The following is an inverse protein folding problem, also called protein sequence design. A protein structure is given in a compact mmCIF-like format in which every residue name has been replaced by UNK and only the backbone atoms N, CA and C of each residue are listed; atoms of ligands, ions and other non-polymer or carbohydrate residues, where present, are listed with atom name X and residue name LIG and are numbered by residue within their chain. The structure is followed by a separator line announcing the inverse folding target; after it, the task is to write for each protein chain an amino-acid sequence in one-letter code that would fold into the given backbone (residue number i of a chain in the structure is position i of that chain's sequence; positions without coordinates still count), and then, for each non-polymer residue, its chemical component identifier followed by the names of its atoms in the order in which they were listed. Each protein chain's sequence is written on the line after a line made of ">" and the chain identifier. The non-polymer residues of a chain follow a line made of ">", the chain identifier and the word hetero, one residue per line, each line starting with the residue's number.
data_IF_084093490566
#
_entry.id   IF_084093490566
#
_cell.length_a   1.000
_cell.length_b   1.000
_cell.length_c   1.000
_cell.angle_alpha   90.00
_cell.angle_beta   90.00
_cell.angle_gamma   90.00
#
_symmetry.space_group_name_H-M   'P 1'
#
loop_
_entity.id
_entity.type
_entity.pdbx_description
1 polymer ?
#
# COMPACT_ATOMS: atom_id res chain seq x y z
N UNK A 1 -13.39 26.27 1.15
CA UNK A 1 -14.64 25.36 0.86
C UNK A 1 -14.62 24.47 0.54
N UNK A 2 -14.07 23.17 0.99
CA UNK A 2 -13.93 21.87 0.40
C UNK A 2 -15.04 21.06 0.69
N UNK A 3 -15.67 20.28 -0.33
CA UNK A 3 -16.56 19.89 0.49
C UNK A 3 -16.32 18.28 0.76
N UNK A 4 -17.29 18.12 1.96
CA UNK A 4 -17.31 16.91 2.64
C UNK A 4 -17.00 15.37 2.10
N UNK A 5 -16.14 14.41 2.32
CA UNK A 5 -16.14 12.99 1.84
C UNK A 5 -17.33 12.64 2.72
N UNK A 6 -18.64 12.72 2.16
CA UNK A 6 -19.82 12.03 2.65
C UNK A 6 -19.79 10.15 2.08
N UNK A 7 -20.09 9.77 3.47
CA UNK A 7 -20.10 8.62 3.25
C UNK A 7 -20.55 7.13 2.75
N UNK A 8 -21.40 8.07 1.22
CA UNK A 8 -21.68 7.53 0.29
C UNK A 8 -20.27 7.24 -0.76
N UNK A 9 -19.22 7.69 -0.28
CA UNK A 9 -18.16 7.21 -0.93
C UNK A 9 -17.20 6.04 -0.43
N UNK A 10 -17.55 5.76 0.95
CA UNK A 10 -17.40 4.29 1.12
C UNK A 10 -18.04 3.55 0.88
N UNK A 11 -19.87 3.44 0.85
CA UNK A 11 -20.50 2.27 0.22
C UNK A 11 -20.01 2.24 -1.61
N UNK A 12 -19.63 3.00 -2.22
CA UNK A 12 -18.95 3.18 -3.56
C UNK A 12 -18.35 2.43 -3.60
N UNK A 13 -17.12 2.27 -2.72
CA UNK A 13 -15.82 1.92 -2.71
C UNK A 13 -15.85 0.39 -2.55
N UNK A 14 -16.83 0.23 -1.31
CA UNK A 14 -17.33 -1.15 -1.12
C UNK A 14 -18.40 -1.84 -1.65
N UNK A 15 -18.94 -1.12 -2.89
CA UNK A 15 -19.77 -1.57 -3.87
C UNK A 15 -19.26 -1.80 -5.21
N UNK A 16 -17.59 -1.32 -5.43
CA UNK A 16 -17.06 -1.58 -6.33
C UNK A 16 -15.72 -2.69 -6.44
N UNK A 17 -15.82 -2.73 -4.78
CA UNK A 17 -15.11 -4.18 -4.30
C UNK A 17 -15.64 -5.09 -4.52
N UNK A 18 -16.58 -5.24 -4.32
CA UNK A 18 -17.92 -6.31 -3.87
C UNK A 18 -18.92 -6.80 -5.78
N UNK A 19 -18.53 -5.57 -6.51
CA UNK A 19 -18.95 -5.09 -7.93
C UNK A 19 -18.02 -5.85 -8.48
N UNK A 20 -16.57 -6.39 -8.10
CA UNK A 20 -15.36 -6.95 -9.05
C UNK A 20 -16.18 -8.52 -9.02
N UNK A 21 -17.46 -9.07 -8.34
CA UNK A 21 -17.99 -10.22 -8.86
C UNK A 21 -19.25 -9.47 -9.54
N UNK A 22 -18.96 -9.40 -10.79
CA UNK A 22 -20.25 -8.83 -11.61
C UNK A 22 -21.75 -9.19 -11.36
N UNK A 23 -21.98 -9.93 -10.43
CA UNK A 23 -23.05 -10.44 -10.04
C UNK A 23 -22.78 -11.97 -8.78
N UNK A 24 -23.58 -11.36 -7.54
CA UNK A 24 -24.05 -12.14 -6.71
C UNK A 24 -24.37 -13.28 -6.95
N UNK A 25 -24.45 -14.86 -7.07
CA UNK A 25 -25.09 -15.71 -7.76
C UNK A 25 -25.52 -15.89 -6.74
N UNK A 26 -25.41 -16.06 -5.27
CA UNK A 26 -25.83 -16.51 -4.16
C UNK A 26 -26.27 -15.66 -3.47
N UNK A 27 -26.56 -14.26 -3.61
CA UNK A 27 -27.01 -13.09 -2.53
C UNK A 27 -28.63 -13.56 -2.13
N UNK A 28 -29.48 -14.38 -2.34
CA UNK A 28 -30.39 -14.48 -1.73
C UNK A 28 -30.02 -15.76 -0.39
N UNK A 29 -28.86 -16.74 -0.85
CA UNK A 29 -28.27 -17.22 0.79
C UNK A 29 -27.55 -16.25 1.64
N UNK A 30 -27.03 -15.38 0.95
CA UNK A 30 -26.09 -14.36 1.77
C UNK A 30 -27.48 -13.49 2.50
N UNK A 31 -28.47 -13.33 1.95
CA UNK A 31 -29.49 -12.71 3.20
C UNK A 31 -29.75 -13.87 3.94
N UNK A 32 -30.16 -14.60 3.69
CA UNK A 32 -30.69 -15.75 4.44
C UNK A 32 -29.73 -15.99 5.90
N UNK A 33 -28.52 -15.35 5.54
CA UNK A 33 -27.45 -15.59 7.17
C UNK A 33 -27.89 -14.23 8.11
N UNK A 34 -28.52 -13.45 7.51
CA UNK A 34 -28.92 -11.93 8.69
C UNK A 34 -27.52 -11.50 8.54
N UNK A 35 -26.64 -11.37 8.18
CA UNK A 35 -25.63 -10.39 7.97
C UNK A 35 -25.45 -8.99 7.85
N UNK A 36 -26.52 -8.79 6.57
CA UNK A 36 -26.93 -7.36 6.35
C UNK A 36 -27.20 -6.38 7.36
N UNK A 37 -28.14 -6.87 8.95
CA UNK A 37 -28.02 -6.36 9.49
C UNK A 37 -26.98 -5.76 10.54
N UNK A 38 -25.57 -6.63 10.64
CA UNK A 38 -24.96 -6.55 11.20
C UNK A 38 -24.10 -5.25 11.33
N UNK A 39 -23.40 -4.43 11.76
CA UNK A 39 -22.71 -2.88 11.60
C UNK A 39 -21.16 -3.33 10.82
N UNK A 40 -21.05 -4.49 11.34
CA UNK A 40 -19.38 -5.01 10.88
C UNK A 40 -19.10 -5.07 9.44
N UNK A 41 -18.59 -4.23 8.72
CA UNK A 41 -18.33 -3.92 7.10
C UNK A 41 -17.31 -5.00 6.60
N UNK A 42 -16.18 -5.69 7.86
CA UNK A 42 -15.37 -6.69 7.61
C UNK A 42 -15.73 -8.54 7.65
N UNK A 43 -17.07 -8.14 8.55
CA UNK A 43 -18.10 -9.42 8.63
C UNK A 43 -18.82 -9.88 7.11
N UNK A 44 -19.64 -8.82 6.80
CA UNK A 44 -20.33 -8.78 5.51
C UNK A 44 -19.65 -8.86 4.37
N UNK A 45 -18.06 -8.65 4.51
CA UNK A 45 -17.51 -9.25 3.32
C UNK A 45 -17.02 -10.58 3.48
N UNK A 46 -16.36 -11.08 4.66
CA UNK A 46 -16.27 -12.48 5.00
C UNK A 46 -17.38 -13.32 4.66
N UNK A 47 -18.56 -12.94 5.13
CA UNK A 47 -19.66 -13.85 5.16
C UNK A 47 -20.12 -14.16 3.65
N UNK A 48 -20.53 -12.57 2.78
CA UNK A 48 -20.42 -12.66 1.06
C UNK A 48 -19.70 -13.64 0.33
N UNK A 49 -18.32 -13.38 0.66
CA UNK A 49 -17.11 -13.96 -0.10
C UNK A 49 -17.60 -15.93 0.28
N UNK A 50 -17.62 -15.79 1.31
CA UNK A 50 -18.04 -17.06 2.02
C UNK A 50 -18.93 -18.09 0.87
N UNK A 51 -19.89 -17.37 1.42
CA UNK A 51 -21.50 -17.94 0.31
C UNK A 51 -21.05 -18.28 -1.56
N UNK A 52 -20.40 -17.44 -1.79
CA UNK A 52 -19.95 -17.09 -3.06
C UNK A 52 -18.82 -18.16 -3.63
N UNK A 53 -18.01 -18.12 -2.79
CA UNK A 53 -16.64 -19.10 -3.09
C UNK A 53 -17.34 -20.97 -2.97
N UNK A 54 -18.36 -21.11 -1.68
CA UNK A 54 -18.75 -22.44 -1.56
C UNK A 54 -20.03 -22.34 -2.79
N UNK A 55 -20.81 -22.02 -3.45
CA UNK A 55 -21.77 -21.88 -4.23
C UNK A 55 -21.29 -22.23 -5.61
N UNK A 56 -19.76 -21.80 -5.76
CA UNK A 56 -19.40 -21.71 -7.65
C UNK A 56 -18.27 -23.05 -7.19
N UNK A 57 -18.13 -22.98 -5.70
CA UNK A 57 -17.43 -24.39 -6.18
C UNK A 57 -17.94 -25.75 -5.69
N UNK A 58 -19.71 -25.85 -5.72
CA UNK A 58 -20.42 -26.59 -5.51
C UNK A 58 -21.35 -27.07 -7.55
N UNK A 59 -21.01 -25.53 -7.98
CA UNK A 59 -21.08 -25.37 -9.49
C UNK A 59 -20.40 -26.33 -10.57
N UNK A 60 -18.94 -25.88 -9.67
CA UNK A 60 -17.99 -26.51 -10.95
C UNK A 60 -17.54 -28.26 -10.14
N UNK A 61 -17.90 -28.78 -9.06
CA UNK A 61 -17.67 -29.90 -8.62
C UNK A 61 -18.28 -31.01 -9.48
N UNK A 62 -19.75 -30.45 -9.41
CA UNK A 62 -20.83 -31.42 -10.30
C UNK A 62 -20.01 -31.59 -12.66
N UNK A 63 -19.52 -30.56 -12.78
CA UNK A 63 -18.81 -30.82 -14.40
C UNK A 63 -17.35 -31.08 -13.83
N UNK A 64 -17.07 -31.00 -12.96
CA UNK A 64 -15.17 -31.51 -12.84
C UNK A 64 -15.14 -32.79 -12.05
N UNK A 65 -15.69 -33.28 -11.30
CA UNK A 65 -16.24 -34.42 -10.81
C UNK A 65 -15.12 -34.49 -9.29
N UNK A 66 -14.92 -35.67 -8.84
CA UNK A 66 -14.82 -35.62 -7.29
C UNK A 66 -13.28 -35.43 -6.89
N UNK A 67 -12.20 -35.69 -7.25
CA UNK A 67 -11.09 -34.93 -7.01
C UNK A 67 -10.65 -33.19 -7.35
N UNK A 68 -11.69 -32.69 -7.85
CA UNK A 68 -11.82 -31.62 -7.80
C UNK A 68 -12.56 -30.99 -6.51
N UNK A 69 -13.68 -31.46 -6.29
CA UNK A 69 -14.39 -30.80 -4.99
C UNK A 69 -13.80 -31.38 -3.91
N UNK A 70 -12.79 -31.98 -3.57
CA UNK A 70 -11.97 -32.40 -2.60
C UNK A 70 -10.96 -31.23 -2.17
N UNK A 71 -10.50 -30.99 -3.47
CA UNK A 71 -9.81 -30.04 -3.18
C UNK A 71 -10.52 -28.48 -2.92
N UNK A 72 -11.17 -28.34 -3.35
CA UNK A 72 -12.10 -26.94 -3.58
C UNK A 72 -12.69 -27.29 -1.83
N UNK A 73 -13.07 -28.51 -1.40
CA UNK A 73 -13.08 -28.62 0.05
C UNK A 73 -12.22 -28.02 0.95
N UNK A 74 -10.76 -27.95 0.67
CA UNK A 74 -9.86 -28.26 1.63
C UNK A 74 -9.28 -26.88 1.12
N UNK A 75 -9.20 -25.86 0.36
CA UNK A 75 -9.45 -24.89 0.22
C UNK A 75 -10.30 -23.82 0.66
N UNK A 76 -11.34 -23.95 0.83
CA UNK A 76 -12.44 -23.44 1.37
C UNK A 76 -12.60 -23.75 3.08
N UNK A 77 -11.76 -24.75 3.72
CA UNK A 77 -11.86 -24.76 5.33
C UNK A 77 -10.90 -24.01 5.19
N UNK A 78 -9.41 -24.42 4.66
CA UNK A 78 -8.46 -23.65 5.19
C UNK A 78 -8.73 -21.94 4.99
N UNK A 79 -9.33 -21.49 4.10
CA UNK A 79 -9.80 -19.67 3.59
C UNK A 79 -10.54 -19.09 5.11
N UNK A 80 -11.54 -20.43 5.30
CA UNK A 80 -12.47 -19.82 6.33
C UNK A 80 -11.76 -19.88 7.36
N UNK A 81 -10.86 -21.15 8.27
CA UNK A 81 -10.03 -21.33 9.24
C UNK A 81 -9.27 -19.64 9.06
N UNK A 82 -8.99 -19.08 8.51
CA UNK A 82 -8.08 -18.16 8.31
C UNK A 82 -8.60 -16.83 8.77
N UNK A 83 -10.10 -16.65 7.84
CA UNK A 83 -10.44 -15.62 8.34
C UNK A 83 -11.03 -15.65 9.22
N UNK A 84 -11.51 -16.85 9.86
CA UNK A 84 -11.85 -16.70 11.11
C UNK A 84 -11.39 -16.51 12.52
N UNK A 85 -9.62 -17.20 12.23
CA UNK A 85 -8.35 -16.51 12.94
C UNK A 85 -8.59 -15.19 12.90
N UNK A 86 -8.10 -14.59 11.78
CA UNK A 86 -7.93 -13.34 11.73
C UNK A 86 -9.16 -12.28 12.32
N UNK A 87 -10.20 -12.69 12.12
CA UNK A 87 -11.21 -12.07 12.30
C UNK A 87 -11.93 -12.19 13.86
N UNK A 88 -11.66 -13.03 14.61
CA UNK A 88 -11.68 -13.32 16.25
C UNK A 88 -10.72 -12.86 16.64
N UNK A 89 -9.31 -12.80 16.19
CA UNK A 89 -7.84 -12.35 17.13
C UNK A 89 -7.71 -14.06 17.37
N UNK A 90 -8.00 -15.14 16.82
CA UNK A 90 -7.50 -16.84 16.93
C UNK A 90 -8.34 -16.66 18.79
N UNK A 91 -9.52 -16.69 18.08
CA UNK A 91 -10.70 -16.78 19.57
C UNK A 91 -10.95 -15.74 20.49
N UNK A 92 -9.59 -14.78 20.63
CA UNK A 92 -9.84 -14.17 21.72
C UNK A 92 -10.45 -13.07 21.73
N UNK A 93 -10.96 -12.75 21.22
CA UNK A 93 -12.24 -11.38 20.46
C UNK A 93 -13.60 -11.81 21.06
N UNK A 94 -14.44 -12.16 22.48
CA UNK A 94 -15.34 -12.43 22.20
C UNK A 94 -16.90 -11.94 21.70
N UNK A 95 -16.43 -10.97 21.76
CA UNK A 95 -17.21 -9.49 20.72
C UNK A 95 -17.29 -10.39 19.14
N UNK A 96 -16.26 -10.47 18.31
CA UNK A 96 -15.92 -10.92 17.29
C UNK A 96 -16.51 -12.40 16.75
N UNK A 97 -15.81 -13.14 18.27
CA UNK A 97 -16.27 -14.55 18.17
C UNK A 97 -17.67 -14.58 18.04
N UNK A 98 -18.49 -13.83 19.15
CA UNK A 98 -20.36 -13.69 18.85
C UNK A 98 -20.91 -13.11 17.68
N UNK A 99 -20.84 -12.79 17.06
CA UNK A 99 -20.84 -11.78 15.69
C UNK A 99 -20.66 -13.26 14.91
N UNK A 100 -19.10 -14.01 14.73
CA UNK A 100 -19.32 -15.26 13.89
C UNK A 100 -19.84 -16.06 14.36
N UNK A 101 -20.84 -16.65 15.27
CA UNK A 101 -20.88 -17.51 15.67
C UNK A 101 -22.18 -17.28 15.53
N UNK A 102 -22.95 -15.96 15.89
CA UNK A 102 -24.17 -15.44 14.86
C UNK A 102 -24.62 -15.42 13.62
N UNK A 103 -23.58 -15.25 12.67
CA UNK A 103 -23.93 -14.98 11.36
C UNK A 103 -23.34 -16.26 10.34
N UNK A 104 -22.16 -16.55 10.98
CA UNK A 104 -21.51 -18.25 10.16
C UNK A 104 -21.99 -19.09 10.75
N UNK A 105 -21.84 -19.63 11.61
CA UNK A 105 -22.28 -21.05 12.40
C UNK A 105 -23.45 -21.23 12.72
N UNK A 106 -24.08 -20.37 13.28
CA UNK A 106 -25.42 -20.74 13.70
C UNK A 106 -26.15 -20.50 12.15
N UNK A 107 -26.78 -20.01 11.15
CA UNK A 107 -27.24 -20.08 10.11
C UNK A 107 -26.25 -21.22 9.09
N UNK A 108 -25.31 -21.70 9.11
CA UNK A 108 -24.33 -22.37 8.16
C UNK A 108 -25.09 -23.52 7.52
N UNK A 109 -25.31 -24.58 8.65
CA UNK A 109 -26.20 -25.88 8.13
C UNK A 109 -27.61 -25.73 7.45
N UNK A 110 -28.23 -25.05 7.86
CA UNK A 110 -29.49 -23.89 7.00
C UNK A 110 -29.12 -23.77 5.73
N UNK A 111 -28.10 -22.75 5.52
CA UNK A 111 -27.89 -22.72 4.34
C UNK A 111 -26.82 -23.37 3.18
N UNK A 112 -26.44 -24.32 3.89
CA UNK A 112 -25.96 -25.32 3.27
C UNK A 112 -26.94 -26.49 2.47
N UNK A 113 -27.68 -26.84 3.04
CA UNK A 113 -28.89 -27.45 3.12
C UNK A 113 -29.87 -27.31 1.51
N UNK A 114 -29.56 -25.52 1.68
CA UNK A 114 -30.28 -24.84 0.44
C UNK A 114 -29.42 -24.83 -0.75
N UNK A 115 -28.53 -25.28 -1.08
CA UNK A 115 -27.65 -25.52 -1.90
C UNK A 115 -28.50 -26.32 -2.89
N UNK A 116 -28.88 -26.34 -3.77
CA UNK A 116 -29.51 -27.66 -4.76
C UNK A 116 -28.83 -28.77 -5.23
N UNK A 117 -28.31 -30.13 -4.67
CA UNK A 117 -28.01 -31.39 -5.33
C UNK A 117 -26.90 -31.67 -4.77
N UNK A 118 -26.68 -31.76 -3.63
CA UNK A 118 -26.20 -32.66 -2.41
C UNK A 118 -24.71 -31.74 -1.79
N UNK A 119 -24.40 -31.69 -0.86
CA UNK A 119 -23.68 -31.51 0.28
C UNK A 119 -22.16 -31.62 -0.24
N UNK A 120 -21.40 -30.61 -0.43
CA UNK A 120 -19.81 -30.44 -0.95
C UNK A 120 -19.45 -31.82 0.28
N UNK A 121 -18.97 -32.70 0.04
CA UNK A 121 -18.62 -33.59 1.12
C UNK A 121 -17.10 -33.06 1.66
N UNK A 122 -17.72 -31.28 2.28
CA UNK A 122 -16.98 -30.44 3.44
C UNK A 122 -17.36 -30.18 4.93
N UNK A 123 -16.72 -31.21 5.87
CA UNK A 123 -17.08 -31.36 6.76
C UNK A 123 -16.77 -29.52 7.34
N UNK A 124 -17.20 -28.31 6.72
CA UNK A 124 -16.34 -26.79 7.37
C UNK A 124 -16.94 -27.14 9.22
N UNK A 125 -15.38 -26.92 9.61
CA UNK A 125 -15.91 -26.75 11.10
C UNK A 125 -15.83 -25.32 11.47
N UNK A 126 -16.99 -25.07 11.50
CA UNK A 126 -17.05 -23.07 12.43
C UNK A 126 -17.04 -23.84 13.53
N UNK A 127 -16.69 -24.08 14.40
CA UNK A 127 -17.05 -24.46 16.06
C UNK A 127 -15.86 -23.92 16.67
N UNK A 128 -14.36 -25.13 16.09
CA UNK A 128 -13.07 -24.92 16.62
C UNK A 128 -12.50 -23.44 16.78
N UNK A 129 -12.22 -22.64 17.73
CA UNK A 129 -11.37 -21.82 17.84
C UNK A 129 -9.97 -22.05 18.30
N UNK A 130 -9.15 -21.37 17.53
CA UNK A 130 -7.67 -21.55 18.55
C UNK A 130 -7.51 -20.27 19.59
N UNK A 131 -7.08 -20.71 20.39
CA UNK A 131 -6.67 -19.89 21.50
C UNK A 131 -5.27 -18.90 21.60
N UNK A 132 -4.22 -19.85 20.25
CA UNK A 132 -2.89 -19.05 20.63
C UNK A 132 -2.96 -17.82 19.88
N UNK A 133 -3.35 -16.54 20.11
CA UNK A 133 -3.32 -15.00 19.35
C UNK A 133 -2.19 -14.41 20.27
N UNK A 134 -0.71 -13.41 19.55
CA UNK A 134 -0.16 -13.22 20.12
C UNK A 134 -1.15 -11.65 21.07
N UNK A 135 -0.62 -11.57 22.32
CA UNK A 135 -1.22 -10.70 23.06
C UNK A 135 -0.72 -9.48 22.32
N UNK A 136 -0.10 -9.00 21.87
CA UNK A 136 0.29 -7.24 21.51
C UNK A 136 -0.25 -6.83 20.71
N UNK A 137 -1.19 -6.99 20.15
CA UNK A 137 -1.82 -7.08 18.98
C UNK A 137 -3.59 -6.74 19.40
N UNK A 138 -4.33 -7.47 20.37
CA UNK A 138 -5.07 -7.46 20.92
C UNK A 138 -6.01 -5.86 21.32
N UNK A 139 -5.17 -5.45 21.66
CA UNK A 139 -6.28 -4.01 22.34
C UNK A 139 -6.64 -2.74 21.55
N UNK A 140 -6.46 -2.89 20.36
CA UNK A 140 -6.85 -2.19 19.27
C UNK A 140 -8.40 -1.99 18.64
N UNK A 141 -8.74 -3.49 18.30
CA UNK A 141 -9.83 -4.26 17.44
C UNK A 141 -11.25 -4.79 18.07
N UNK A 142 -10.80 -5.00 19.41
CA UNK A 142 -12.04 -5.57 19.94
C UNK A 142 -12.76 -5.14 20.77
N UNK A 143 -12.96 -3.58 21.28
CA UNK A 143 -14.29 -2.69 21.48
C UNK A 143 -15.01 -2.51 20.74
N UNK A 144 -16.07 -2.25 20.47
CA UNK A 144 -17.07 -1.92 20.40
C UNK A 144 -17.40 -0.44 20.75
N UNK A 145 -16.35 0.12 21.20
CA UNK A 145 -16.71 1.28 21.34
C UNK A 145 -16.23 1.89 20.05
N UNK A 146 -16.68 2.82 19.58
CA UNK A 146 -16.98 3.73 18.25
C UNK A 146 -15.94 5.12 18.28
N UNK A 147 -14.82 4.63 19.21
CA UNK A 147 -13.93 5.67 19.33
C UNK A 147 -12.70 5.16 18.37
N UNK A 148 -12.92 5.62 17.11
CA UNK A 148 -11.77 5.42 15.98
C UNK A 148 -10.73 5.84 16.79
N UNK A 149 -9.69 5.25 16.90
CA UNK A 149 -8.44 5.85 17.54
C UNK A 149 -7.92 7.64 16.69
N UNK A 150 -8.24 8.52 17.72
CA UNK A 150 -7.14 10.02 17.36
C UNK A 150 -6.19 9.89 16.04
N UNK A 151 -5.54 8.27 16.37
CA UNK A 151 -4.60 8.42 15.56
C UNK A 151 -4.81 8.99 13.57
N UNK A 152 -5.83 8.70 13.16
CA UNK A 152 -6.79 8.98 12.36
C UNK A 152 -6.86 11.03 11.90
N UNK A 153 -7.39 11.55 12.58
CA UNK A 153 -7.56 12.95 12.62
C UNK A 153 -6.36 13.35 13.13
N UNK A 154 -5.16 13.08 13.93
CA UNK A 154 -3.60 13.59 14.35
C UNK A 154 -2.61 13.03 12.93
N UNK A 155 -2.83 12.16 12.41
CA UNK A 155 -2.01 11.92 11.06
C UNK A 155 -2.19 13.22 10.07
N UNK A 156 -3.51 13.28 9.68
CA UNK A 156 -3.81 14.42 8.88
C UNK A 156 -3.25 15.47 8.99
N UNK A 157 -3.47 16.00 10.41
CA UNK A 157 -3.08 17.50 11.08
C UNK A 157 -1.71 16.71 10.76
N UNK A 158 -0.90 16.13 11.20
CA UNK A 158 0.75 15.98 10.79
C UNK A 158 1.23 16.46 9.33
N UNK A 159 0.52 16.27 8.59
CA UNK A 159 0.59 15.91 7.31
C UNK A 159 0.26 17.68 6.68
N UNK A 160 -0.68 17.85 6.87
CA UNK A 160 -1.18 19.46 6.68
C UNK A 160 0.14 20.64 7.13
N UNK A 161 0.25 20.12 8.45
CA UNK A 161 1.59 21.12 9.23
C UNK A 161 2.57 20.88 8.87
N UNK A 162 3.30 19.59 8.39
CA UNK A 162 4.47 19.67 7.36
C UNK A 162 4.91 20.16 6.47
N UNK A 163 3.06 20.06 5.53
CA UNK A 163 3.39 20.53 4.14
C UNK A 163 3.28 21.95 4.12
N UNK A 164 2.82 22.61 5.30
CA UNK A 164 2.59 24.43 5.44
C UNK A 164 4.46 24.60 6.32
N UNK A 165 5.07 23.61 6.99
CA UNK A 165 6.76 23.98 7.69
C UNK A 165 7.12 24.55 6.24
N UNK A 166 7.11 23.27 5.07
CA UNK A 166 8.46 22.75 4.03
C UNK A 166 7.71 24.25 3.26
N UNK A 167 6.16 24.62 3.08
CA UNK A 167 6.11 25.99 2.05
C UNK A 167 6.11 27.08 3.14
N UNK A 168 6.55 27.64 4.02
CA UNK A 168 7.55 28.62 5.44
C UNK A 168 9.29 28.41 4.48
N UNK A 169 9.19 27.08 4.83
CA UNK A 169 10.67 27.13 4.57
C UNK A 169 11.54 27.74 2.91
N UNK A 170 10.37 26.74 2.10
CA UNK A 170 10.71 26.99 0.36
C UNK A 170 10.32 28.52 0.34
N UNK A 171 9.18 29.28 0.89
CA UNK A 171 9.02 30.76 0.71
C UNK A 171 10.12 31.66 1.19
N UNK A 172 10.65 31.09 2.48
CA UNK A 172 11.62 31.74 2.42
C UNK A 172 13.23 31.69 2.30
N UNK A 173 13.33 30.26 1.09
CA UNK A 173 14.41 30.26 0.24
C UNK A 173 14.11 30.76 -0.88
N UNK A 174 12.85 30.71 -1.27
CA UNK A 174 12.77 31.46 -2.95
C UNK A 174 13.55 32.21 -3.35
N UNK A 175 14.25 33.61 -2.55
CA UNK A 175 14.98 34.51 -2.83
C UNK A 175 16.33 33.85 -3.56
N UNK A 176 16.62 32.62 -3.05
CA UNK A 176 18.00 31.80 -3.85
C UNK A 176 18.01 31.68 -5.37
N UNK A 177 17.28 31.76 -5.84
CA UNK A 177 16.69 32.10 -7.27
C UNK A 177 17.60 33.26 -7.83
N UNK A 178 17.60 34.39 -6.98
CA UNK A 178 18.70 35.03 -8.15
C UNK A 178 19.94 35.12 -7.69
N UNK A 179 20.53 34.75 -6.08
CA UNK A 179 21.38 34.35 -5.58
C UNK A 179 22.12 33.10 -6.72
N UNK A 180 21.75 32.45 -6.87
CA UNK A 180 21.84 31.03 -8.05
C UNK A 180 22.23 31.38 -9.20
N UNK A 181 21.12 32.06 -9.91
CA UNK A 181 21.46 33.08 -11.19
C UNK A 181 22.67 33.55 -11.45
N UNK A 182 23.06 34.54 -10.25
CA UNK A 182 24.46 35.45 -9.80
C UNK A 182 25.28 34.34 -9.87
N UNK A 183 25.77 33.40 -9.17
CA UNK A 183 26.69 32.92 -8.86
C UNK A 183 26.78 32.09 -10.04
N UNK A 184 26.18 31.41 -10.97
CA UNK A 184 25.86 30.85 -12.35
C UNK A 184 26.96 31.89 -13.34
N UNK A 185 26.35 32.56 -13.59
CA UNK A 185 26.68 34.18 -14.38
C UNK A 185 28.62 34.62 -14.08
N UNK A 186 28.10 34.81 -12.64
CA UNK A 186 29.76 34.63 -12.59
C UNK A 186 31.05 34.08 -12.89
N UNK A 187 30.28 32.66 -12.73
CA UNK A 187 31.46 31.04 -13.33
C UNK A 187 31.28 31.25 -14.52
N UNK A 188 30.41 31.82 -15.77
CA UNK A 188 30.29 31.77 -17.23
C UNK A 188 31.23 32.63 -17.68
N UNK A 189 31.27 33.72 -16.79
CA UNK A 189 32.22 34.57 -17.24
C UNK A 189 33.63 34.51 -17.20
N UNK A 190 33.96 33.84 -15.81
CA UNK A 190 34.92 33.60 -15.74
C UNK A 190 35.91 32.59 -16.60
N UNK A 191 34.87 31.27 -17.17
CA UNK A 191 35.37 30.72 -18.10
C UNK A 191 35.31 30.92 -19.77
N UNK A 192 34.75 31.89 -20.12
CA UNK A 192 34.78 33.17 -21.17
C UNK A 192 36.18 33.57 -21.15
N UNK A 193 36.98 34.19 -20.15
CA UNK A 193 37.79 35.32 -19.54
C UNK A 193 38.78 34.16 -19.57
N UNK A 194 39.25 32.69 -18.94
CA UNK A 194 39.68 31.72 -19.41
C UNK A 194 40.19 31.01 -20.88
N UNK A 195 39.04 30.77 -21.49
CA UNK A 195 39.30 30.17 -22.82
C UNK A 195 39.26 31.33 -23.70
N UNK A 196 39.05 32.79 -23.79
CA UNK A 196 39.92 33.82 -24.64
C UNK A 196 41.32 33.96 -24.68
N UNK A 197 41.50 33.68 -22.94
CA UNK A 197 43.36 33.33 -23.01
C UNK A 197 43.82 32.36 -23.13
N UNK A 198 43.08 31.28 -22.89
CA UNK A 198 43.87 30.05 -24.05
C UNK A 198 44.02 30.24 -25.29
N UNK A 199 42.84 30.97 -26.09
CA UNK A 199 42.83 30.99 -27.25
C UNK A 199 44.57 31.96 -27.74
N UNK A 200 44.28 32.91 -26.98
CA UNK A 200 45.52 34.21 -27.47
C UNK A 200 46.82 33.37 -27.10
N UNK A 201 46.95 32.38 -26.12
CA UNK A 201 48.41 31.89 -25.65
C UNK A 201 48.23 30.91 -26.63
N UNK A 202 47.29 30.29 -27.42
CA UNK A 202 47.47 28.75 -28.31
C UNK A 202 47.95 29.39 -29.87
N UNK A 203 47.34 30.41 -30.19
CA UNK A 203 47.70 31.62 -31.45
C UNK A 203 49.18 32.06 -31.12
N UNK A 204 49.91 33.00 -29.89
CA UNK A 204 51.51 33.05 -29.72
C UNK A 204 51.98 31.62 -29.87
N UNK A 205 51.87 30.89 -29.29
CA UNK A 205 52.37 29.70 -29.09
C UNK A 205 52.58 28.86 -31.01
N UNK A 206 51.71 29.06 -31.65
CA UNK A 206 51.48 28.39 -33.27
C UNK A 206 52.59 29.36 -33.93
N UNK A 207 52.60 30.88 -33.32
CA UNK A 207 53.57 32.16 -33.97
C UNK A 207 54.87 31.87 -33.83
N UNK A 208 55.12 31.47 -32.91
CA UNK A 208 56.64 31.00 -32.34
C UNK A 208 57.10 30.04 -32.43
N UNK A 209 56.44 28.84 -33.36
CA UNK A 209 56.80 27.49 -33.14
C UNK A 209 57.20 27.24 -34.95
N UNK A 210 56.57 28.45 -35.78
CA UNK A 210 57.29 28.52 -36.66
C UNK A 210 58.31 29.38 -37.73
N UNK A 211 58.91 30.31 -36.42
CA UNK A 211 60.10 31.22 -36.63
C UNK A 211 61.36 30.69 -36.59
N UNK A 212 61.79 29.83 -35.68
CA UNK A 212 63.18 29.36 -35.15
C UNK A 212 63.89 27.92 -34.93
N UNK A 213 64.27 27.82 -36.08
CA UNK A 213 65.22 26.60 -36.79
C UNK A 213 66.22 27.38 -36.23
N UNK A 214 67.20 28.02 -35.41
CA UNK A 214 68.11 28.35 -35.00
C UNK A 214 68.68 28.05 -33.25
N UNK A 215 70.12 27.78 -33.57
CA UNK A 215 71.29 27.72 -32.73
C UNK A 215 70.73 28.13 -30.65
N UNK A 216 71.00 26.67 -30.21
CA UNK A 216 72.29 26.83 -29.63
C UNK A 216 71.88 27.08 -27.49
N UNK A 217 72.38 26.38 -26.75
CA UNK A 217 72.57 26.34 -25.48
C UNK A 217 71.87 26.62 -24.47
N UNK A 218 71.49 25.49 -23.25
CA UNK A 218 72.79 24.84 -22.01
C UNK A 218 71.67 25.77 -21.09
N UNK A 219 71.12 24.61 -19.93
CA UNK A 219 70.68 24.58 -18.44
C UNK A 219 70.10 25.50 -17.64
N UNK A 220 69.65 25.35 -17.56
CA UNK A 220 69.07 24.24 -15.82
C UNK A 220 69.30 25.43 -14.46
N UNK A 221 68.58 25.71 -13.79
CA UNK A 221 68.09 25.64 -12.12
C UNK A 221 66.75 25.50 -11.50
N UNK A 222 66.49 25.00 -11.53
CA UNK A 222 66.59 24.87 -9.63
C UNK A 222 65.78 25.50 -8.63
N UNK A 223 64.30 24.59 -8.30
CA UNK A 223 63.50 24.90 -6.96
C UNK A 223 64.03 24.69 -5.72
N UNK A 224 63.61 25.27 -4.80
CA UNK A 224 63.50 25.24 -3.61
C UNK A 224 61.90 25.96 -2.55
N UNK A 225 61.74 24.65 -1.87
CA UNK A 225 60.43 24.47 -0.88
C UNK A 225 60.39 25.31 0.40
N UNK A 226 59.60 26.25 0.60
CA UNK A 226 58.84 26.33 1.85
C UNK A 226 59.62 26.60 3.45
N UNK A 227 58.75 27.24 4.08
CA UNK A 227 58.62 28.04 5.53
C UNK A 227 57.46 28.15 5.97
N UNK A 228 57.19 27.09 6.76
CA UNK A 228 56.42 27.17 8.16
C UNK A 228 55.09 27.68 8.01
#
# INVERSE_FOLDING_TARGET
>A
MTPGVIGSDVKDVFKKFVNNYDTLEHSDKINQTGVMESNDPILKSIVSHFIEKYGRALKDSREKGEQYEQLHCKYLEEWLGYMKYFYTLGGTCEFKKNLWIKYIHKPWKNIESRFKGGNLLCSLNTDKFSSSFESEFINFSCNENNIMPPIIPVSVGFALFGISLICMFLYKFTPMESWIRVHREKKRKSLQDIYQEGKQELSENFLWNSGENTENNINQLSYHPARN
#
